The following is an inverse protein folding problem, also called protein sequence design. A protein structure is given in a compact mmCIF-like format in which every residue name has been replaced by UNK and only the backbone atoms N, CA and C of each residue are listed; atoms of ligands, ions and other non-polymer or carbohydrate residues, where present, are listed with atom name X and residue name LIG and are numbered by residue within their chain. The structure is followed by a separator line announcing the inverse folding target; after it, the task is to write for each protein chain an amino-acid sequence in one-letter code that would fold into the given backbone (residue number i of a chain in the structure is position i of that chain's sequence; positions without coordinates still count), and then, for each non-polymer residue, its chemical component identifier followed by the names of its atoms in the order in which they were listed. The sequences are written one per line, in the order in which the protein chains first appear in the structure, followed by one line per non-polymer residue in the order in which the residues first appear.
data_IF_667858407716
#
_entry.id   IF_667858407716
#
_cell.length_a   1.000
_cell.length_b   1.000
_cell.length_c   1.000
_cell.angle_alpha   90.00
_cell.angle_beta   90.00
_cell.angle_gamma   90.00
#
_symmetry.space_group_name_H-M   'P 1'
#
loop_
_entity.id
_entity.type
_entity.pdbx_description
1 polymer ?
#
# COMPACT_ATOMS: atom_id res chain seq x y z
N UNK A 1 -19.33 27.41 -25.40
CA UNK A 1 -20.73 27.72 -25.25
C UNK A 1 -20.83 25.87 -25.40
N UNK A 2 -21.05 25.08 -24.61
CA UNK A 2 -21.93 23.51 -24.70
C UNK A 2 -20.87 21.97 -25.13
N UNK A 3 -20.23 22.00 -24.38
CA UNK A 3 -19.52 20.60 -24.52
C UNK A 3 -20.20 20.06 -22.88
N UNK A 4 -21.26 20.12 -22.55
CA UNK A 4 -22.07 19.44 -21.25
C UNK A 4 -23.47 18.89 -21.97
N UNK A 5 -23.06 17.75 -22.42
CA UNK A 5 -24.70 17.17 -22.72
C UNK A 5 -24.59 15.79 -23.70
N UNK A 6 -23.50 14.85 -23.73
CA UNK A 6 -23.59 13.59 -23.41
C UNK A 6 -22.90 12.59 -22.72
N UNK A 7 -23.46 12.78 -21.51
CA UNK A 7 -23.09 11.60 -20.41
C UNK A 7 -24.36 10.37 -21.19
N UNK A 8 -23.44 9.58 -22.36
CA UNK A 8 -23.58 8.03 -22.14
C UNK A 8 -24.08 7.51 -20.86
N UNK A 9 -24.84 6.64 -20.32
CA UNK A 9 -24.14 5.95 -19.32
C UNK A 9 -24.10 4.86 -19.96
N UNK A 10 -22.75 4.79 -19.60
CA UNK A 10 -21.76 3.66 -20.14
C UNK A 10 -22.11 3.04 -18.86
N UNK A 11 -22.55 1.61 -18.69
CA UNK A 11 -22.58 0.97 -17.42
C UNK A 11 -21.42 1.05 -17.06
N UNK A 12 -20.87 2.03 -16.00
CA UNK A 12 -19.66 1.90 -15.62
C UNK A 12 -19.69 0.05 -14.77
N UNK A 13 -18.56 -0.44 -15.51
CA UNK A 13 -17.98 -1.10 -14.42
C UNK A 13 -18.19 -0.81 -13.22
N UNK A 14 -18.46 -2.22 -12.41
CA UNK A 14 -18.50 -1.57 -10.58
C UNK A 14 -17.72 -0.78 -10.00
N UNK A 15 -17.93 0.00 -9.45
CA UNK A 15 -17.19 1.36 -8.73
C UNK A 15 -16.16 0.95 -8.24
N UNK A 16 -14.65 1.26 -8.69
CA UNK A 16 -13.27 1.07 -8.49
C UNK A 16 -13.44 0.74 -6.29
N UNK A 17 -13.80 -0.18 -5.92
CA UNK A 17 -13.72 -0.28 -4.47
C UNK A 17 -12.71 -0.72 -4.12
N UNK A 18 -11.48 -0.26 -3.48
CA UNK A 18 -10.51 -0.16 -2.19
C UNK A 18 -9.42 0.46 -3.23
N UNK A 19 -8.63 1.19 -3.07
CA UNK A 19 -7.00 1.31 -3.31
C UNK A 19 -6.94 1.84 -1.98
N UNK A 20 -6.23 1.22 -1.75
CA UNK A 20 -5.77 1.11 0.29
C UNK A 20 -4.11 1.31 -0.37
N UNK A 21 -3.30 2.04 1.04
CA UNK A 21 -2.19 1.58 1.20
C UNK A 21 -1.43 0.87 2.40
N UNK A 22 -0.81 -0.40 2.12
CA UNK A 22 -0.46 -1.00 3.23
C UNK A 22 1.38 -0.66 3.64
N UNK A 23 1.17 -0.93 4.94
CA UNK A 23 2.58 -0.09 5.15
C UNK A 23 2.79 -1.54 6.61
N UNK A 24 3.95 -2.38 6.20
CA UNK A 24 4.84 -3.26 7.03
C UNK A 24 6.10 -3.18 7.39
N UNK A 25 6.27 -3.39 8.58
CA UNK A 25 7.76 -3.29 9.38
C UNK A 25 7.65 -4.00 10.32
N UNK A 26 9.23 -4.64 10.08
CA UNK A 26 9.64 -5.74 11.13
C UNK A 26 10.84 -5.09 11.72
N UNK A 27 11.22 -5.01 12.67
CA UNK A 27 12.07 -4.53 13.86
C UNK A 27 13.02 -5.49 13.92
N UNK A 28 14.98 -5.87 13.39
CA UNK A 28 15.06 -7.04 13.48
C UNK A 28 16.32 -7.16 14.53
N UNK A 29 16.37 -5.69 15.09
CA UNK A 29 17.11 -5.80 16.21
C UNK A 29 16.64 -5.16 17.51
N UNK A 30 17.17 -5.16 18.71
CA UNK A 30 16.58 -4.40 20.25
C UNK A 30 16.44 -2.95 19.93
N UNK A 31 15.52 -2.78 20.80
CA UNK A 31 15.21 -1.36 20.91
C UNK A 31 16.76 -0.22 21.15
N UNK A 32 17.33 -1.19 22.16
CA UNK A 32 18.87 -0.74 22.79
C UNK A 32 19.85 -0.29 21.28
N UNK A 33 19.49 -0.92 19.96
CA UNK A 33 20.74 -0.64 19.01
C UNK A 33 19.95 0.25 18.52
N UNK A 34 18.58 0.51 18.40
CA UNK A 34 17.75 1.78 17.88
C UNK A 34 18.28 3.01 18.24
N UNK A 35 18.29 3.10 19.88
CA UNK A 35 18.47 3.76 20.31
C UNK A 35 20.27 4.59 20.24
N UNK A 36 21.12 3.20 20.28
CA UNK A 36 21.99 3.73 19.80
C UNK A 36 22.80 4.21 18.25
N UNK A 37 22.45 3.76 17.62
CA UNK A 37 22.20 3.71 15.93
C UNK A 37 21.77 4.80 15.52
N UNK A 38 20.65 5.29 16.13
CA UNK A 38 19.45 6.69 15.67
C UNK A 38 19.10 7.29 16.46
N UNK A 39 19.42 7.35 17.55
CA UNK A 39 19.74 7.97 18.56
C UNK A 39 17.74 8.20 18.57
N UNK A 40 17.06 7.11 18.99
CA UNK A 40 15.75 7.37 19.28
C UNK A 40 15.00 5.53 19.33
N UNK A 41 14.51 5.32 20.43
CA UNK A 41 13.74 4.26 20.72
C UNK A 41 12.58 4.19 19.84
N UNK A 42 11.89 5.25 19.34
CA UNK A 42 10.58 4.91 18.15
C UNK A 42 11.31 4.37 17.07
N UNK A 43 12.34 4.51 16.62
CA UNK A 43 12.71 4.23 14.98
C UNK A 43 11.74 3.36 14.27
N UNK A 44 10.67 2.33 14.79
CA UNK A 44 10.02 1.87 14.02
C UNK A 44 8.37 2.73 13.40
N UNK A 45 8.02 3.37 14.50
CA UNK A 45 6.83 4.23 14.86
C UNK A 45 7.44 5.12 14.00
N UNK A 46 8.25 6.06 14.29
CA UNK A 46 9.45 6.88 13.09
C UNK A 46 8.69 6.78 10.95
N UNK A 47 9.55 5.60 11.15
CA UNK A 47 9.61 5.04 10.03
C UNK A 47 8.07 4.44 9.36
N UNK A 48 7.25 4.14 10.34
CA UNK A 48 6.07 3.46 10.03
C UNK A 48 5.18 4.91 9.32
N UNK A 49 5.27 6.08 10.15
CA UNK A 49 4.24 7.33 10.63
C UNK A 49 5.07 7.96 8.44
N UNK A 50 6.61 7.74 8.62
CA UNK A 50 6.98 8.62 7.15
C UNK A 50 6.28 7.83 6.02
N UNK A 51 6.27 6.20 6.60
CA UNK A 51 5.73 4.96 5.54
C UNK A 51 4.39 5.08 5.06
N UNK A 52 3.59 5.75 5.86
CA UNK A 52 2.45 5.79 5.60
C UNK A 52 1.96 7.42 5.05
N UNK A 53 2.80 8.20 5.24
CA UNK A 53 2.41 9.77 5.08
C UNK A 53 2.84 9.80 3.55
N UNK A 54 4.14 9.04 2.94
CA UNK A 54 4.62 8.62 1.66
C UNK A 54 3.87 8.08 0.78
N UNK A 55 2.41 7.53 1.29
CA UNK A 55 1.87 6.80 0.91
C UNK A 55 0.27 7.46 0.87
N UNK A 56 0.17 8.52 1.21
CA UNK A 56 -1.29 9.38 1.88
C UNK A 56 -2.08 9.60 0.84
N UNK A 57 -1.53 9.69 -0.88
CA UNK A 57 -2.12 9.68 -2.02
C UNK A 57 -3.64 8.46 -2.18
N UNK A 58 -2.81 7.24 -1.54
CA UNK A 58 -3.83 6.15 -1.86
C UNK A 58 -4.74 6.16 -1.19
N UNK A 59 -4.86 6.37 0.23
CA UNK A 59 -6.19 6.88 1.21
C UNK A 59 -5.83 7.73 1.69
N UNK A 60 -7.26 8.39 2.04
CA UNK A 60 -7.85 9.50 3.10
C UNK A 60 -8.92 9.78 4.02
N UNK A 61 -9.66 8.27 3.87
CA UNK A 61 -11.30 8.27 4.39
C UNK A 61 -10.97 7.72 5.45
N UNK A 62 -9.29 7.41 6.37
CA UNK A 62 -9.00 6.62 7.56
C UNK A 62 -7.59 6.48 7.53
N UNK A 63 -7.21 5.88 8.45
CA UNK A 63 -6.20 4.98 8.42
C UNK A 63 -6.05 4.59 10.27
N UNK A 64 -4.73 3.26 9.69
CA UNK A 64 -5.06 2.65 11.53
C UNK A 64 -3.37 1.86 11.30
N UNK A 65 -3.27 1.51 12.42
CA UNK A 65 -1.83 0.92 12.67
C UNK A 65 -2.28 -0.45 13.83
N UNK A 66 -1.48 -1.29 13.61
CA UNK A 66 -1.77 -2.23 14.91
C UNK A 66 0.09 -2.69 14.88
N UNK A 67 0.29 -3.61 16.45
CA UNK A 67 1.47 -3.66 16.43
C UNK A 67 1.34 -5.15 17.42
N UNK A 68 2.78 -6.27 17.12
CA UNK A 68 3.04 -7.10 18.19
C UNK A 68 4.28 -6.62 18.75
N UNK A 69 4.49 -7.02 20.27
CA UNK A 69 5.62 -6.58 21.22
C UNK A 69 5.66 -8.46 20.88
N UNK A 70 7.49 -8.59 20.60
CA UNK A 70 7.88 -9.77 21.12
C UNK A 70 8.13 -10.40 22.66
N UNK A 71 8.90 -11.40 22.92
CA UNK A 71 8.86 -11.60 24.14
C UNK A 71 8.25 -10.75 25.46
N UNK A 72 7.14 -10.59 25.50
CA UNK A 72 6.39 -10.24 26.10
C UNK A 72 5.85 -11.29 27.60
N UNK A 73 5.93 -10.99 28.79
CA UNK A 73 5.67 -11.53 29.45
C UNK A 73 4.53 -12.01 29.79
N UNK A 74 3.98 -13.56 30.00
CA UNK A 74 2.49 -13.79 30.30
C UNK A 74 1.35 -12.94 31.18
N UNK A 75 0.49 -12.87 30.59
CA UNK A 75 -0.88 -11.62 30.99
C UNK A 75 -0.39 -10.81 30.80
N UNK A 76 0.48 -10.05 30.00
CA UNK A 76 0.20 -8.66 29.58
C UNK A 76 0.24 -8.86 28.29
N UNK A 77 -0.70 -7.38 27.78
CA UNK A 77 -1.10 -7.11 26.40
C UNK A 77 -0.05 -7.21 25.55
N UNK A 78 0.22 -7.84 24.75
CA UNK A 78 1.17 -7.99 23.16
C UNK A 78 0.82 -7.27 21.92
N UNK A 79 -0.71 -7.44 21.89
CA UNK A 79 -0.94 -7.08 20.20
C UNK A 79 -1.69 -5.99 20.23
N UNK A 80 -1.56 -4.68 20.09
CA UNK A 80 -2.53 -3.56 20.08
C UNK A 80 -2.34 -3.05 18.39
N UNK A 81 -4.18 -2.38 18.79
CA UNK A 81 -4.48 -1.54 17.83
C UNK A 81 -5.20 -0.46 18.03
N UNK A 82 -5.10 0.63 17.35
CA UNK A 82 -5.67 1.70 17.01
C UNK A 82 -6.32 2.22 15.48
N UNK A 83 -7.15 2.92 15.19
CA UNK A 83 -7.65 3.78 13.95
C UNK A 83 -8.20 4.83 13.96
N UNK A 84 -8.40 5.38 12.88
CA UNK A 84 -8.99 6.92 12.98
C UNK A 84 -9.55 7.48 11.71
N UNK A 85 -10.59 8.08 11.50
CA UNK A 85 -11.29 8.16 10.08
C UNK A 85 -11.41 9.88 10.43
N UNK A 86 -10.57 10.43 11.53
CA UNK A 86 -10.30 11.89 11.45
C UNK A 86 -9.88 12.22 9.94
N UNK A 87 -10.30 13.62 9.66
CA UNK A 87 -9.65 14.45 8.15
C UNK A 87 -8.21 13.95 7.83
N UNK A 88 -7.45 14.25 8.69
CA UNK A 88 -5.65 13.58 9.52
C UNK A 88 -5.90 12.74 10.15
N UNK A 89 -6.13 11.47 9.58
CA UNK A 89 -6.68 9.93 10.42
C UNK A 89 -4.48 9.54 10.51
N UNK A 90 -3.75 9.84 9.70
CA UNK A 90 -2.15 9.72 10.07
C UNK A 90 -1.68 10.43 11.14
N UNK A 91 -2.13 11.89 10.80
CA UNK A 91 -1.59 12.59 12.40
C UNK A 91 -2.23 12.50 13.15
N UNK A 92 -3.50 12.12 13.46
CA UNK A 92 -4.42 11.93 14.73
C UNK A 92 -3.91 10.45 15.26
N UNK A 93 -3.56 9.61 14.55
CA UNK A 93 -3.40 7.82 15.18
C UNK A 93 -2.00 8.26 15.73
N UNK A 94 -1.01 9.03 15.67
CA UNK A 94 0.59 9.02 15.97
C UNK A 94 0.68 10.44 16.71
N UNK A 95 -0.58 11.05 17.36
CA UNK A 95 -0.80 12.38 17.64
C UNK A 95 -1.18 11.36 19.25
N UNK A 96 -2.04 10.40 18.74
CA UNK A 96 -2.36 9.51 20.35
C UNK A 96 -1.51 9.04 21.13
N UNK A 97 -0.26 8.17 20.37
CA UNK A 97 0.47 7.48 20.56
C UNK A 97 1.52 8.52 21.29
N UNK A 98 1.97 9.64 20.39
CA UNK A 98 2.86 10.43 21.51
C UNK A 98 1.99 11.65 22.88
N UNK A 99 0.91 11.27 22.87
CA UNK A 99 0.18 11.81 24.11
C UNK A 99 0.01 10.70 25.29
N UNK A 100 0.18 9.41 24.82
CA UNK A 100 0.48 8.45 25.72
C UNK A 100 1.71 8.94 26.04
N UNK A 101 2.91 8.35 25.55
CA UNK A 101 4.29 8.42 25.65
C UNK A 101 4.45 9.91 26.90
N UNK A 102 3.99 10.91 26.34
CA UNK A 102 4.05 12.19 26.73
C UNK A 102 3.30 11.90 28.91
N UNK A 103 2.42 11.55 28.29
CA UNK A 103 1.32 11.29 29.60
C UNK A 103 2.30 10.01 30.83
N UNK A 104 3.59 9.37 30.31
CA UNK A 104 4.21 8.45 30.62
C UNK A 104 5.16 9.14 31.39
N UNK A 105 5.54 9.98 30.88
CA UNK A 105 6.82 10.77 30.80
C UNK A 105 6.80 11.76 31.70
N UNK A 106 5.48 12.56 32.28
CA UNK A 106 5.19 12.89 33.76
C UNK A 106 6.03 11.80 34.83
N UNK A 107 5.61 11.00 34.59
CA UNK A 107 6.16 10.02 35.88
C UNK A 107 7.37 9.47 35.59
N UNK A 108 7.68 9.06 34.12
CA UNK A 108 8.88 8.18 34.08
C UNK A 108 9.78 9.44 32.92
N UNK A 109 10.20 10.60 33.51
CA UNK A 109 10.88 11.51 32.26
C UNK A 109 12.25 10.95 32.11
N UNK A 110 13.04 9.96 32.10
CA UNK A 110 13.72 8.99 31.16
C UNK A 110 13.08 8.06 30.42
N UNK A 111 12.29 7.68 30.47
CA UNK A 111 11.38 6.97 29.52
C UNK A 111 12.04 6.52 28.05
N UNK A 112 12.27 7.52 27.33
CA UNK A 112 12.62 7.31 25.93
C UNK A 112 14.19 7.02 26.39
N UNK A 113 14.61 6.94 26.95
CA UNK A 113 15.67 6.75 27.40
C UNK A 113 16.61 4.83 27.70
N UNK A 114 15.19 4.72 28.04
CA UNK A 114 15.02 3.18 28.56
C UNK A 114 13.92 2.11 27.77
N UNK A 115 15.14 1.84 26.85
CA UNK A 115 14.55 0.96 25.68
C UNK A 115 12.99 -0.18 26.54
N UNK A 116 13.62 -0.93 27.36
CA UNK A 116 13.21 -2.06 27.97
C UNK A 116 11.53 -1.35 29.00
N UNK A 117 12.18 -0.21 29.72
CA UNK A 117 10.67 1.07 30.01
C UNK A 117 9.39 1.36 28.91
N UNK A 118 10.23 1.53 27.45
CA UNK A 118 9.34 1.79 26.45
C UNK A 118 8.61 0.87 26.35
N UNK A 119 9.45 -0.51 25.82
CA UNK A 119 8.66 -1.36 25.10
C UNK A 119 7.41 -2.01 26.06
N UNK A 120 7.68 -2.01 27.33
CA UNK A 120 6.98 -2.42 28.74
C UNK A 120 5.44 -1.21 28.69
N UNK A 121 5.44 -0.19 28.78
CA UNK A 121 4.75 0.82 29.18
C UNK A 121 3.55 1.52 28.23
N UNK A 122 4.36 1.45 26.97
CA UNK A 122 3.90 2.22 26.14
C UNK A 122 3.21 0.81 24.80
N UNK A 123 2.17 1.20 24.64
CA UNK A 123 0.95 0.41 24.11
C UNK A 123 1.72 -0.47 22.26
N UNK A 124 2.16 0.43 21.45
CA UNK A 124 2.87 0.89 20.25
C UNK A 124 4.25 0.54 19.85
N UNK A 125 4.81 0.07 21.02
CA UNK A 125 5.85 0.01 21.14
C UNK A 125 6.34 -1.66 20.62
N UNK A 126 6.11 -2.11 19.28
CA UNK A 126 6.47 -3.09 19.12
C UNK A 126 7.39 -3.70 17.91
N UNK A 127 8.15 -4.58 17.63
CA UNK A 127 8.80 -5.09 16.71
C UNK A 127 7.92 -5.30 15.61
N UNK A 128 6.73 -5.60 15.50
CA UNK A 128 6.18 -5.62 14.57
C UNK A 128 5.29 -4.75 14.19
N UNK A 129 5.16 -4.22 13.28
CA UNK A 129 4.31 -3.25 12.90
C UNK A 129 3.34 -2.65 11.24
N UNK A 130 2.02 -2.55 11.63
CA UNK A 130 1.68 -3.05 10.52
C UNK A 130 0.21 -1.65 10.29
N UNK A 131 0.57 -0.69 9.39
CA UNK A 131 0.13 0.35 9.07
C UNK A 131 -0.94 0.65 7.80
N UNK A 132 -2.12 0.85 7.64
CA UNK A 132 -3.03 0.90 6.78
C UNK A 132 -3.73 2.22 6.46
N UNK A 133 -3.59 2.78 5.12
CA UNK A 133 -4.15 3.80 4.85
C UNK A 133 -5.15 3.35 4.07
N UNK A 134 -7.01 3.53 4.77
CA UNK A 134 -8.35 3.57 3.68
C UNK A 134 -8.56 4.54 2.96
N UNK A 135 -8.43 3.89 1.95
CA UNK A 135 -9.51 4.63 0.74
C UNK A 135 -11.37 4.60 0.30
N UNK A 136 -12.01 4.93 1.42
CA UNK A 136 -13.30 4.29 1.95
C UNK A 136 -14.58 4.65 0.43
N UNK A 137 -14.71 3.80 -0.10
CA UNK A 137 -15.88 3.46 -1.24
C UNK A 137 -17.12 2.92 -0.19
N UNK A 138 -16.97 2.14 0.47
CA UNK A 138 -18.41 1.57 1.26
C UNK A 138 -18.07 2.37 2.84
N UNK A 139 -18.95 2.40 3.43
CA UNK A 139 -18.92 2.51 5.07
C UNK A 139 -17.98 4.07 5.23
N UNK A 140 -18.35 4.97 4.34
CA UNK A 140 -17.77 6.46 4.85
C UNK A 140 -18.02 6.68 6.25
N UNK A 141 -17.01 7.68 6.75
CA UNK A 141 -17.34 7.87 8.27
C UNK A 141 -17.12 6.87 8.90
N UNK A 142 -17.41 5.59 9.30
CA UNK A 142 -17.31 4.40 10.15
C UNK A 142 -15.52 3.43 10.28
N UNK A 143 -15.50 4.04 11.40
CA UNK A 143 -13.72 3.32 12.18
C UNK A 143 -14.22 1.76 12.12
N UNK A 144 -15.16 1.57 11.92
CA UNK A 144 -15.25 -0.23 12.08
C UNK A 144 -14.59 -1.00 10.41
N UNK A 145 -14.93 -0.03 9.59
CA UNK A 145 -14.36 -0.61 8.17
C UNK A 145 -12.81 -0.18 7.72
N UNK A 146 -12.29 0.35 8.96
CA UNK A 146 -10.49 0.86 8.74
C UNK A 146 -9.86 -0.13 9.50
N UNK A 147 -8.91 -1.01 8.22
CA UNK A 147 -7.93 -1.82 8.88
C UNK A 147 -7.10 -1.30 9.81
N UNK A 148 -5.90 -1.86 10.64
CA UNK A 148 -6.18 -4.03 10.71
C UNK A 148 -7.54 -3.90 11.41
N UNK A 149 -7.70 -5.07 11.06
CA UNK A 149 -9.00 -5.90 11.86
C UNK A 149 -7.38 -6.33 12.75
N UNK A 150 -8.36 -6.93 13.88
CA UNK A 150 -7.88 -8.21 15.02
C UNK A 150 -8.70 -9.48 15.15
N UNK A 151 -8.51 -10.46 15.24
CA UNK A 151 -9.30 -11.57 15.81
C UNK A 151 -8.30 -11.82 16.76
N UNK A 152 -8.87 -12.11 17.74
CA UNK A 152 -8.14 -12.29 18.64
C UNK A 152 -8.71 -13.96 19.39
N UNK A 153 -7.68 -14.65 20.02
CA UNK A 153 -7.85 -16.13 20.78
C UNK A 153 -7.18 -16.61 22.07
N UNK A 154 -8.26 -17.04 22.96
CA UNK A 154 -7.42 -17.44 23.98
C UNK A 154 -5.75 -18.27 24.26
N UNK A 155 -5.77 -18.75 22.68
CA UNK A 155 -3.95 -19.34 22.27
C UNK A 155 -3.69 -17.94 21.48
N UNK A 156 -2.17 -17.61 22.49
CA UNK A 156 -1.43 -16.28 21.83
C UNK A 156 -1.34 -16.45 20.36
N UNK A 157 -0.62 -17.77 20.15
CA UNK A 157 0.00 -18.00 18.17
C UNK A 157 -1.39 -17.80 17.69
N UNK A 158 -2.78 -17.89 18.06
CA UNK A 158 -3.65 -18.02 17.03
C UNK A 158 -4.23 -16.03 17.11
N UNK A 159 -3.32 -15.34 17.64
CA UNK A 159 -4.10 -14.29 18.01
C UNK A 159 -3.50 -13.50 16.38
N UNK A 160 -4.51 -12.99 15.48
CA UNK A 160 -4.11 -12.41 13.78
C UNK A 160 -4.75 -11.07 14.24
N UNK A 161 -3.90 -10.09 13.82
CA UNK A 161 -3.77 -8.61 12.40
C UNK A 161 -3.99 -9.16 11.26
N UNK A 162 -4.87 -8.63 10.49
CA UNK A 162 -4.78 -8.35 8.87
C UNK A 162 -5.10 -6.80 8.89
N UNK A 163 -4.48 -6.51 7.18
CA UNK A 163 -4.88 -5.11 6.61
C UNK A 163 -4.28 -5.51 5.11
N UNK A 164 -4.93 -4.48 4.58
CA UNK A 164 -4.71 -4.79 3.06
C UNK A 164 -5.20 -4.27 1.81
N UNK A 165 -4.45 -4.02 0.84
CA UNK A 165 -5.86 -3.53 -0.45
C UNK A 165 -5.94 -4.37 -1.39
N UNK A 166 -7.05 -5.02 -1.79
CA UNK A 166 -7.88 -5.75 -2.04
C UNK A 166 -9.33 -6.05 -2.74
N UNK A 167 -9.55 -6.45 -3.55
CA UNK A 167 -11.23 -6.37 -3.92
C UNK A 167 -11.17 -8.34 -4.56
N UNK A 168 -11.79 -9.20 -3.46
CA UNK A 168 -12.24 -10.46 -4.11
C UNK A 168 -13.73 -10.16 -4.84
N UNK A 169 -13.88 -11.02 -5.03
CA UNK A 169 -15.16 -11.30 -6.09
C UNK A 169 -16.26 -12.53 -5.36
N UNK A 170 -15.76 -13.17 -4.37
CA UNK A 170 -16.57 -14.29 -4.04
C UNK A 170 -16.33 -14.36 -2.24
N UNK A 171 -16.91 -13.12 -1.84
CA UNK A 171 -16.71 -12.97 -0.49
C UNK A 171 -17.49 -13.78 0.24
N UNK A 172 -18.80 -13.75 -0.07
CA UNK A 172 -19.98 -14.70 -0.13
C UNK A 172 -19.56 -16.41 0.24
N UNK A 173 -18.92 -16.88 -1.03
CA UNK A 173 -18.46 -18.06 -0.73
C UNK A 173 -17.86 -18.75 0.45
N UNK A 174 -16.84 -17.20 0.21
CA UNK A 174 -15.42 -17.41 1.50
C UNK A 174 -16.43 -17.74 3.16
N UNK A 175 -17.62 -16.98 3.17
CA UNK A 175 -18.32 -17.08 4.48
C UNK A 175 -18.83 -18.03 4.77
N UNK A 176 -19.65 -18.19 3.77
CA UNK A 176 -20.02 -20.21 3.70
C UNK A 176 -18.80 -21.19 4.06
N UNK A 177 -17.81 -21.19 3.39
CA UNK A 177 -17.32 -22.20 3.92
C UNK A 177 -16.52 -22.09 5.57
N UNK A 178 -16.24 -21.10 6.04
CA UNK A 178 -15.84 -21.00 7.26
C UNK A 178 -17.46 -21.37 8.21
N UNK A 179 -18.59 -21.59 7.58
CA UNK A 179 -19.84 -22.13 8.13
C UNK A 179 -20.32 -20.72 9.24
N UNK A 180 -20.18 -19.41 8.34
CA UNK A 180 -20.63 -18.20 8.70
C UNK A 180 -22.07 -17.84 8.82
N UNK A 181 -23.26 -17.81 9.29
CA UNK A 181 -24.12 -17.26 8.59
C UNK A 181 -24.43 -15.82 8.05
N UNK A 182 -24.40 -15.78 7.16
CA UNK A 182 -25.10 -14.48 6.36
C UNK A 182 -26.11 -13.52 7.58
N UNK A 183 -25.10 -12.50 7.85
CA UNK A 183 -25.54 -11.46 9.10
C UNK A 183 -25.27 -11.51 10.35
N UNK A 184 -24.78 -12.54 10.70
CA UNK A 184 -23.70 -12.71 12.25
C UNK A 184 -22.88 -11.69 12.29
N UNK A 185 -22.10 -11.04 11.38
CA UNK A 185 -21.54 -10.34 10.69
C UNK A 185 -22.04 -8.73 10.38
N UNK A 186 -21.93 -8.04 11.41
CA UNK A 186 -22.26 -6.82 10.57
C UNK A 186 -21.49 -5.95 9.42
N UNK A 187 -20.40 -6.43 9.40
CA UNK A 187 -19.70 -6.10 8.26
C UNK A 187 -18.89 -7.52 7.38
N UNK A 188 -19.88 -7.28 6.31
CA UNK A 188 -19.94 -7.90 5.52
C UNK A 188 -18.63 -7.19 4.69
N UNK A 189 -16.84 -7.39 4.59
CA UNK A 189 -16.14 -6.90 4.03
C UNK A 189 -15.02 -7.80 3.75
N UNK A 190 -14.33 -7.59 2.25
CA UNK A 190 -13.28 -9.10 1.42
C UNK A 190 -12.42 -9.14 2.81
N UNK A 191 -11.97 -7.90 3.63
CA UNK A 191 -11.12 -8.30 5.09
C UNK A 191 -11.92 -9.26 6.19
N UNK A 192 -12.80 -8.69 6.68
CA UNK A 192 -13.59 -9.94 7.31
C UNK A 192 -13.57 -11.73 6.92
N UNK A 193 -14.11 -11.39 5.09
CA UNK A 193 -13.91 -12.73 4.93
C UNK A 193 -12.81 -13.42 4.80
N UNK A 194 -10.82 -12.48 4.61
CA UNK A 194 -9.64 -13.15 4.59
C UNK A 194 -9.57 -13.33 5.98
N UNK A 195 -10.06 -12.73 7.01
CA UNK A 195 -9.59 -12.70 8.30
C UNK A 195 -10.26 -14.35 9.06
N UNK A 196 -11.38 -14.34 8.67
CA UNK A 196 -11.83 -15.31 8.81
C UNK A 196 -11.22 -16.81 8.12
N UNK A 197 -11.20 -16.71 7.03
CA UNK A 197 -10.48 -17.51 6.53
C UNK A 197 -9.11 -17.78 7.03
N UNK A 198 -8.08 -16.76 6.79
CA UNK A 198 -6.57 -17.19 7.05
C UNK A 198 -6.71 -17.87 8.74
N UNK A 199 -7.42 -17.08 9.96
CA UNK A 199 -7.67 -17.61 10.83
C UNK A 199 -8.54 -19.73 11.08
N UNK A 200 -9.04 -19.35 10.29
CA UNK A 200 -9.51 -20.93 10.36
C UNK A 200 -8.57 -21.41 10.07
N UNK A 201 -7.70 -21.42 8.81
CA UNK A 201 -6.47 -22.70 8.63
C UNK A 201 -5.44 -22.19 9.26
N UNK A 202 -5.18 -21.19 10.20
CA UNK A 202 -4.33 -21.00 11.57
C UNK A 202 -4.64 -21.88 12.20
N UNK A 203 -5.94 -21.84 12.99
CA UNK A 203 -6.57 -22.92 14.10
C UNK A 203 -6.10 -24.53 13.64
N UNK A 204 -6.82 -24.84 12.21
CA UNK A 204 -6.73 -26.21 12.03
C UNK A 204 -4.82 -26.57 12.31
N UNK A 205 -3.98 -25.61 10.99
CA UNK A 205 -2.68 -25.95 11.68
C UNK A 205 -1.95 -26.06 13.09
N UNK A 206 -2.68 -25.38 13.90
CA UNK A 206 -2.45 -25.52 15.54
C UNK A 206 -2.23 -26.79 16.02
N UNK A 207 -3.82 -26.71 15.59
CA UNK A 207 -3.97 -28.32 16.29
C UNK A 207 -3.53 -29.90 14.91
N UNK A 208 -3.34 -29.35 14.52
CA UNK A 208 -2.17 -30.95 13.71
C UNK A 208 -0.92 -30.46 14.31
N UNK A 209 -0.16 -29.68 14.57
CA UNK A 209 1.16 -29.22 14.59
C UNK A 209 1.61 -27.82 15.50
N UNK A 210 0.79 -28.18 16.74
CA UNK A 210 0.74 -27.28 17.86
C UNK A 210 2.36 -26.85 18.17
N UNK A 211 3.34 -27.34 18.11
CA UNK A 211 4.67 -27.16 18.58
C UNK A 211 5.49 -25.88 17.27
N UNK A 212 4.74 -26.53 15.77
CA UNK A 212 5.30 -25.66 14.86
C UNK A 212 4.34 -25.26 14.40
N UNK A 213 4.04 -24.28 14.11
CA UNK A 213 2.86 -23.07 13.09
C UNK A 213 3.73 -23.20 11.61
N UNK A 214 3.14 -23.95 10.60
CA UNK A 214 3.56 -23.71 9.59
C UNK A 214 2.42 -23.04 8.33
N UNK A 215 2.97 -21.29 8.52
CA UNK A 215 2.68 -20.33 7.81
C UNK A 215 2.15 -20.84 6.44
N UNK A 216 3.46 -21.62 5.52
CA UNK A 216 3.64 -21.57 4.08
C UNK A 216 2.30 -21.96 4.13
N UNK A 217 1.74 -23.37 5.14
CA UNK A 217 0.87 -24.13 4.42
C UNK A 217 -0.69 -23.31 4.83
N UNK A 218 -0.79 -22.81 6.01
CA UNK A 218 -1.79 -21.68 6.18
C UNK A 218 -1.92 -20.89 4.95
N UNK A 219 -1.30 -19.74 4.51
CA UNK A 219 -1.10 -19.12 3.59
C UNK A 219 -1.44 -19.94 2.42
N UNK A 220 -0.80 -21.30 2.03
CA UNK A 220 -1.31 -21.87 0.75
C UNK A 220 -2.85 -22.54 0.96
N UNK A 221 -3.30 -22.69 1.85
CA UNK A 221 -4.74 -23.48 2.16
C UNK A 221 -5.65 -21.87 1.85
N UNK A 222 -5.50 -21.14 2.61
CA UNK A 222 -6.21 -19.56 2.54
C UNK A 222 -6.67 -19.21 0.92
N UNK A 223 -5.00 -19.05 0.10
CA UNK A 223 -4.74 -18.31 -1.46
C UNK A 223 -5.52 -18.91 -2.05
N UNK A 224 -5.72 -20.59 -1.96
CA UNK A 224 -6.18 -21.76 -2.90
C UNK A 224 -7.65 -21.14 -3.13
N UNK A 225 -8.20 -20.23 -2.02
CA UNK A 225 -9.48 -20.29 -2.03
C UNK A 225 -9.89 -18.72 -2.62
N UNK A 226 -8.82 -17.45 -2.52
CA UNK A 226 -9.39 -16.48 -2.67
C UNK A 226 -9.25 -15.92 -4.20
N UNK A 227 -10.60 -15.26 -4.97
CA UNK A 227 -10.46 -15.32 -5.99
C UNK A 227 -10.36 -13.42 -6.09
N UNK A 228 -9.61 -12.70 -6.93
CA UNK A 228 -9.24 -11.60 -7.13
C UNK A 228 -8.00 -10.99 -7.03
N UNK A 229 -8.32 -9.45 -6.57
CA UNK A 229 -6.28 -9.01 -6.74
C UNK A 229 -6.30 -8.51 -5.32
N UNK A 230 -5.37 -8.84 -5.08
CA UNK A 230 -4.90 -8.50 -3.26
C UNK A 230 -3.50 -8.17 -2.77
N UNK A 231 -3.22 -7.59 -1.92
CA UNK A 231 -2.17 -7.26 -1.37
C UNK A 231 -2.28 -7.11 0.21
N UNK A 232 -2.18 -8.10 0.96
CA UNK A 232 -2.34 -8.56 2.22
C UNK A 232 -1.35 -8.48 3.40
N UNK A 233 -1.39 -7.77 4.29
CA UNK A 233 -0.07 -8.13 5.13
C UNK A 233 -0.52 -8.38 6.74
N UNK A 234 -0.15 -9.28 7.29
CA UNK A 234 -0.48 -9.70 8.63
C UNK A 234 0.52 -10.13 9.84
N UNK A 235 0.16 -10.07 11.06
CA UNK A 235 0.68 -10.24 12.44
C UNK A 235 0.38 -11.27 13.05
N UNK A 236 0.96 -12.34 13.38
CA UNK A 236 0.42 -13.61 13.95
C UNK A 236 0.90 -13.26 16.13
N UNK A 237 -0.08 -13.23 16.74
CA UNK A 237 0.50 -13.12 17.98
C UNK A 237 2.07 -14.18 18.37
N UNK A 238 1.97 -15.27 18.06
CA UNK A 238 3.54 -16.15 18.11
C UNK A 238 4.82 -15.18 17.93
N UNK A 239 4.44 -13.86 16.98
CA UNK A 239 5.66 -13.14 16.35
C UNK A 239 5.95 -13.32 15.19
N UNK A 240 5.18 -14.27 14.16
CA UNK A 240 5.30 -14.58 13.15
C UNK A 240 4.42 -13.43 12.19
N UNK A 241 4.84 -13.06 10.75
CA UNK A 241 4.21 -11.90 10.30
C UNK A 241 4.38 -12.63 8.17
N UNK A 242 3.43 -11.89 7.78
CA UNK A 242 3.47 -12.14 6.32
C UNK A 242 2.79 -10.86 5.33
N UNK A 243 3.26 -11.12 3.99
CA UNK A 243 2.93 -9.95 3.17
C UNK A 243 2.79 -10.86 1.63
N UNK A 244 1.52 -11.13 1.45
CA UNK A 244 0.91 -11.80 0.28
C UNK A 244 0.90 -11.13 -0.83
N UNK A 245 0.57 -11.54 -1.76
CA UNK A 245 0.54 -10.78 -2.98
C UNK A 245 -0.23 -12.01 -3.59
N UNK A 246 -1.75 -11.21 -4.55
CA UNK A 246 -2.28 -12.17 -5.53
C UNK A 246 -1.65 -13.28 -6.77
N UNK A 247 -2.37 -14.02 -7.26
CA UNK A 247 -1.39 -14.30 -8.63
C UNK A 247 -1.69 -13.83 -9.42
N UNK A 248 -2.12 -12.83 -9.66
CA UNK A 248 -2.06 -11.89 -11.62
C UNK A 248 -0.85 -10.57 -11.25
N UNK A 249 -1.01 -10.23 -9.60
CA UNK A 249 -0.12 -9.38 -9.79
C UNK A 249 -0.72 -8.02 -9.50
N UNK A 250 -2.44 -7.91 -9.58
CA UNK A 250 -3.28 -7.03 -9.73
C UNK A 250 -2.91 -5.87 -9.03
N UNK A 251 -2.65 -6.42 -7.49
CA UNK A 251 -2.09 -5.19 -6.75
C UNK A 251 -0.64 -5.02 -6.42
N UNK A 252 0.03 -3.25 -6.56
CA UNK A 252 1.07 -3.48 -6.13
C UNK A 252 1.72 -3.49 -4.74
N UNK A 253 2.80 -4.46 -4.71
CA UNK A 253 3.67 -4.77 -3.58
C UNK A 253 5.22 -4.60 -3.71
N UNK A 254 5.99 -4.09 -3.03
CA UNK A 254 7.44 -4.01 -2.77
C UNK A 254 7.57 -4.14 -1.92
N UNK A 255 9.12 -4.80 -1.38
CA UNK A 255 10.16 -4.81 -0.27
C UNK A 255 11.25 -4.15 -0.10
N UNK A 256 12.00 -4.54 0.76
CA UNK A 256 13.25 -3.39 1.67
C UNK A 256 13.44 -4.55 2.15
N UNK A 257 14.90 -5.00 2.29
CA UNK A 257 15.43 -5.64 3.79
C UNK A 257 16.76 -5.57 3.91
N UNK A 258 17.18 -5.19 5.14
CA UNK A 258 18.31 -5.08 5.90
C UNK A 258 18.65 -5.66 7.15
N UNK A 259 19.86 -5.47 7.75
CA UNK A 259 20.23 -6.43 8.86
C UNK A 259 19.41 -5.84 10.31
N UNK A 260 18.78 -4.42 9.82
CA UNK A 260 17.95 -3.93 10.86
C UNK A 260 16.76 -3.67 10.91
N UNK A 261 15.87 -3.80 9.33
CA UNK A 261 14.62 -3.83 9.24
C UNK A 261 14.36 -4.81 8.05
N UNK A 262 13.17 -5.09 8.47
CA UNK A 262 12.13 -6.01 6.85
C UNK A 262 10.88 -5.17 6.63
N UNK A 263 10.67 -4.49 5.41
CA UNK A 263 9.83 -3.34 4.93
C UNK A 263 9.09 -3.59 3.95
N UNK A 264 8.20 -3.88 3.88
CA UNK A 264 6.81 -3.90 2.77
C UNK A 264 5.70 -2.67 2.87
N UNK A 265 5.51 -2.47 1.52
CA UNK A 265 4.63 -1.30 1.45
C UNK A 265 3.83 -1.63 -0.21
N UNK A 266 2.44 -0.80 -0.46
CA UNK A 266 2.41 -0.62 -1.43
C UNK A 266 2.68 -0.05 -2.60
N UNK A 267 3.47 1.09 -2.58
CA UNK A 267 4.56 1.80 -2.79
C UNK A 267 6.32 1.35 -2.76
N UNK A 268 7.08 1.48 -4.27
CA UNK A 268 8.67 1.61 -3.98
C UNK A 268 8.62 3.25 -3.54
N UNK A 269 7.99 3.90 -4.22
CA UNK A 269 8.10 5.38 -3.80
C UNK A 269 8.16 5.48 -2.42
N UNK A 270 7.81 4.93 -1.75
CA UNK A 270 7.35 5.19 -0.08
C UNK A 270 8.75 4.96 0.28
N UNK A 271 9.01 3.31 -0.05
CA UNK A 271 9.97 2.75 1.00
C UNK A 271 11.27 3.69 0.78
N UNK A 272 11.38 3.80 -0.50
CA UNK A 272 13.08 4.68 -1.21
C UNK A 272 12.90 6.39 -0.25
N UNK A 273 12.09 6.82 -0.37
CA UNK A 273 11.81 8.00 0.57
C UNK A 273 12.59 8.09 1.78
N UNK A 274 10.99 6.92 2.20
CA UNK A 274 11.39 6.28 3.74
C UNK A 274 12.75 6.14 4.51
N UNK A 275 13.05 4.84 3.94
CA UNK A 275 14.84 4.66 4.40
C UNK A 275 15.91 5.52 3.28
N UNK A 276 15.72 5.87 2.78
CA UNK A 276 16.67 6.90 1.55
C UNK A 276 17.40 5.68 0.85
N UNK A 277 16.67 4.86 -0.11
CA UNK A 277 17.58 3.63 -0.82
C UNK A 277 17.58 4.35 -2.30
N UNK A 278 18.56 3.44 -3.05
CA UNK A 278 18.26 3.47 -4.02
C UNK A 278 17.29 2.60 -5.32
N UNK A 279 16.73 2.49 -6.26
CA UNK A 279 15.59 2.11 -7.37
C UNK A 279 15.97 0.52 -6.69
N UNK A 280 17.42 0.15 -6.75
CA UNK A 280 17.61 -1.30 -6.98
C UNK A 280 17.47 -1.99 -5.76
N UNK A 281 17.50 -1.46 -4.71
CA UNK A 281 17.13 -2.01 -3.42
C UNK A 281 15.94 -2.41 -2.66
N UNK A 282 14.97 -1.73 -3.33
CA UNK A 282 13.30 -1.83 -3.10
C UNK A 282 12.91 -2.94 -4.59
N UNK A 283 13.07 -4.21 -4.26
CA UNK A 283 12.37 -5.12 -4.50
C UNK A 283 10.67 -5.32 -4.92
N UNK A 284 10.20 -5.81 -6.25
CA UNK A 284 8.60 -6.16 -5.89
C UNK A 284 8.40 -7.29 -5.34
N UNK A 285 7.74 -7.50 -5.04
CA UNK A 285 6.83 -9.25 -4.27
C UNK A 285 6.71 -9.75 -5.56
N UNK A 286 6.81 -10.72 -5.99
CA UNK A 286 6.33 -11.18 -7.58
C UNK A 286 4.81 -12.07 -6.91
N UNK A 287 4.07 -11.72 -7.87
CA UNK A 287 2.41 -12.35 -8.13
C UNK A 287 2.55 -14.06 -7.43
N UNK A 288 1.60 -14.24 -6.70
CA UNK A 288 1.41 -15.47 -6.05
C UNK A 288 2.39 -15.54 -4.95
N UNK A 289 3.20 -14.95 -4.10
CA UNK A 289 4.51 -15.02 -3.67
C UNK A 289 4.10 -14.01 -2.36
N UNK A 290 4.55 -14.97 -0.96
CA UNK A 290 4.29 -14.10 0.34
C UNK A 290 5.77 -13.62 0.75
N UNK A 291 5.98 -12.67 1.06
CA UNK A 291 7.55 -12.00 2.28
C UNK A 291 6.86 -12.94 3.52
N UNK A 292 7.37 -13.62 4.62
CA UNK A 292 7.58 -14.29 5.47
C UNK A 292 8.56 -14.11 6.40
N UNK A 293 7.62 -13.67 7.62
CA UNK A 293 9.16 -13.34 8.44
C UNK A 293 8.58 -14.03 9.65
N UNK A 294 9.45 -14.69 10.18
CA UNK A 294 9.85 -15.70 11.47
C UNK A 294 9.91 -14.63 12.65
N UNK A 295 9.41 -15.20 14.07
CA UNK A 295 9.74 -14.18 15.35
C UNK A 295 10.65 -13.77 15.90
N UNK A 296 12.13 -14.46 15.20
CA UNK A 296 13.30 -14.40 14.92
C UNK A 296 14.06 -13.67 14.37
N UNK A 297 13.15 -13.11 13.50
CA UNK A 297 13.76 -11.90 12.16
C UNK A 297 14.09 -12.50 11.34
N UNK A 298 13.96 -13.98 10.94
CA UNK A 298 14.58 -14.58 9.89
C UNK A 298 12.98 -14.63 8.83
N UNK A 299 13.77 -14.65 7.11
CA UNK A 299 12.70 -14.07 6.21
C UNK A 299 12.98 -15.26 4.91
N UNK A 300 12.11 -15.53 4.13
CA UNK A 300 11.84 -16.25 3.43
C UNK A 300 11.06 -15.50 2.43
N UNK A 301 10.99 -15.67 1.04
CA UNK A 301 10.04 -15.65 0.26
C UNK A 301 9.81 -16.50 -0.44
N UNK A 302 8.12 -17.10 -0.51
CA UNK A 302 7.94 -18.34 -0.92
C UNK A 302 6.50 -17.82 -1.88
N UNK A 303 6.73 -18.86 -2.96
CA UNK A 303 5.59 -18.88 -3.73
C UNK A 303 4.44 -19.99 -3.39
N UNK A 304 3.61 -19.02 -2.99
CA UNK A 304 2.02 -19.25 -2.07
C UNK A 304 1.08 -20.41 -2.81
N UNK A 305 1.09 -19.29 -4.05
CA UNK A 305 0.04 -20.13 -5.30
C UNK A 305 0.56 -19.77 -6.80
N UNK A 306 0.41 -20.72 -7.45
CA UNK A 306 1.15 -20.49 -8.50
C UNK A 306 0.91 -18.98 -9.94
N UNK A 307 1.88 -18.43 -9.97
CA UNK A 307 1.23 -17.19 -10.61
C UNK A 307 0.85 -17.33 -11.73
N UNK A 308 0.20 -16.52 -12.27
CA UNK A 308 -1.00 -16.08 -13.49
C UNK A 308 -0.65 -15.02 -14.39
N UNK A 309 -0.85 -15.07 -15.76
CA UNK A 309 -0.63 -13.84 -16.50
C UNK A 309 -0.95 -12.62 -15.38
N UNK A 310 0.29 -12.21 -15.73
CA UNK A 310 0.42 -10.47 -15.32
C UNK A 310 -0.67 -9.35 -15.67
N UNK A 311 -1.31 -8.71 -14.68
CA UNK A 311 -2.90 -8.20 -14.82
C UNK A 311 -2.70 -6.82 -13.82
N UNK A 312 -1.66 -6.21 -14.19
CA UNK A 312 -1.61 -5.19 -13.19
C UNK A 312 -2.96 -4.34 -13.37
N UNK A 313 -3.32 -3.89 -12.57
CA UNK A 313 -4.63 -2.95 -12.35
C UNK A 313 -3.91 -1.37 -12.97
N UNK A 314 -4.67 -1.00 -13.76
CA UNK A 314 -4.52 0.32 -14.71
C UNK A 314 -4.48 1.30 -13.61
N UNK A 315 -5.85 1.12 -13.18
CA UNK A 315 -6.01 2.78 -11.87
C UNK A 315 -4.68 2.94 -11.32
N UNK A 316 -3.99 1.18 -10.62
CA UNK A 316 -2.89 1.72 -9.75
C UNK A 316 -2.12 2.69 -10.52
N UNK A 317 -1.78 2.56 -11.72
CA UNK A 317 -0.82 2.88 -12.28
C UNK A 317 -0.94 4.46 -12.92
N UNK A 318 -2.11 4.62 -13.63
CA UNK A 318 -2.58 5.82 -13.88
C UNK A 318 -3.06 6.89 -13.00
N UNK A 319 -3.16 6.37 -11.80
CA UNK A 319 -3.88 7.82 -11.04
C UNK A 319 -3.40 7.01 -9.60
N UNK A 320 -3.23 6.14 -8.74
CA UNK A 320 -2.79 5.84 -7.42
C UNK A 320 -1.56 6.23 -7.16
N UNK A 321 -0.58 5.31 -7.84
CA UNK A 321 0.93 5.46 -7.65
C UNK A 321 1.22 6.62 -7.94
N UNK A 322 2.38 7.27 -6.91
CA UNK A 322 3.04 8.20 -7.10
C UNK A 322 3.68 8.85 -8.40
N UNK A 323 3.69 9.69 -8.75
CA UNK A 323 4.29 10.28 -10.47
C UNK A 323 6.12 10.34 -10.04
N UNK A 324 6.32 10.45 -9.33
CA UNK A 324 7.61 10.50 -8.89
C UNK A 324 8.50 9.23 -8.78
N UNK A 325 7.67 7.81 -9.18
CA UNK A 325 8.16 6.78 -9.40
C UNK A 325 8.65 6.51 -10.57
N UNK A 326 10.00 5.74 -10.94
CA UNK A 326 10.81 6.18 -12.61
C UNK A 326 9.73 5.66 -13.20
N UNK A 327 9.16 4.11 -13.36
CA UNK A 327 8.17 3.67 -14.09
C UNK A 327 7.31 3.97 -14.42
N UNK A 328 6.45 4.60 -13.23
CA UNK A 328 5.15 5.61 -13.37
C UNK A 328 5.43 6.82 -14.36
N UNK A 329 6.34 7.43 -13.73
CA UNK A 329 6.63 8.45 -14.86
C UNK A 329 6.70 8.63 -15.80
N UNK A 330 7.84 7.15 -16.23
CA UNK A 330 7.74 6.62 -17.68
C UNK A 330 6.86 6.50 -18.69
N UNK A 331 5.88 5.78 -17.94
CA UNK A 331 4.70 5.12 -18.40
C UNK A 331 3.48 6.29 -18.57
N UNK A 332 3.38 7.38 -17.29
CA UNK A 332 2.66 8.39 -18.02
C UNK A 332 3.05 9.32 -18.92
N UNK A 333 3.93 9.85 -18.91
CA UNK A 333 4.65 10.49 -20.42
C UNK A 333 4.15 9.74 -21.37
N UNK A 334 4.32 8.39 -21.83
CA UNK A 334 4.70 8.13 -22.77
C UNK A 334 2.78 7.76 -23.09
N UNK A 335 2.16 7.57 -22.18
CA UNK A 335 0.76 7.43 -22.12
C UNK A 335 0.06 9.37 -23.00
N UNK A 336 0.31 10.17 -22.32
CA UNK A 336 0.43 11.58 -22.60
C UNK A 336 1.21 11.44 -23.77
N UNK A 337 2.11 11.20 -24.32
CA UNK A 337 2.69 11.15 -25.96
C UNK A 337 2.06 10.83 -26.90
N UNK A 338 1.53 9.48 -26.80
CA UNK A 338 0.64 8.70 -27.35
C UNK A 338 -0.79 9.42 -27.59
N UNK A 339 -1.27 10.22 -26.82
CA UNK A 339 -2.52 11.14 -27.07
C UNK A 339 -2.23 12.30 -27.58
N UNK A 340 -1.11 12.72 -27.79
CA UNK A 340 -0.62 13.98 -28.58
C UNK A 340 -2.00 13.69 -30.31
N UNK A 341 -1.23 12.92 -30.64
CA UNK A 341 -2.22 12.92 -32.60
C UNK A 341 -3.59 12.82 -31.49
N UNK A 342 -4.65 11.72 -30.82
CA UNK A 342 -5.88 12.26 -31.12
C UNK A 342 -6.15 14.26 -30.71
N UNK A 343 -5.38 14.35 -29.57
CA UNK A 343 -5.98 15.86 -29.13
C UNK A 343 -5.19 16.77 -30.47
N UNK A 344 -4.42 16.43 -31.17
CA UNK A 344 -4.30 17.74 -32.62
C UNK A 344 -5.42 17.55 -33.37
N UNK A 345 -5.32 15.80 -33.69
CA UNK A 345 -7.18 16.02 -34.65
C UNK A 345 -8.35 16.57 -34.51
N UNK A 346 -8.65 16.56 -32.80
CA UNK A 346 -9.76 16.75 -32.74
C UNK A 346 -9.72 18.21 -32.41
N UNK A 347 -8.43 19.17 -32.65
CA UNK A 347 -8.42 20.82 -32.59
C UNK A 347 -8.45 21.00 -33.88
N UNK A 348 -8.43 19.81 -35.05
CA UNK A 348 -8.10 20.78 -36.26
C UNK A 348 -6.88 20.79 -36.53
N UNK A 349 -5.51 20.31 -35.98
CA UNK A 349 -4.15 21.16 -35.67
C UNK A 349 -4.15 22.73 -35.44
N UNK A 350 -5.30 23.37 -34.77
CA UNK A 350 -5.31 24.77 -34.57
C UNK A 350 -4.53 24.82 -33.11
N UNK A 351 -3.30 24.96 -33.32
CA UNK A 351 -2.38 25.40 -31.86
C UNK A 351 -2.36 26.53 -31.62
N UNK A 352 -2.45 27.83 -32.54
CA UNK A 352 -2.78 28.97 -32.11
C UNK A 352 -3.75 29.39 -31.09
N UNK A 353 -4.73 28.75 -31.33
CA UNK A 353 -6.20 29.59 -31.17
C UNK A 353 -6.65 28.66 -29.74
N UNK A 354 -5.87 27.34 -29.50
CA UNK A 354 -6.11 26.32 -28.45
C UNK A 354 -5.09 26.61 -26.82
N UNK A 355 -5.67 26.60 -26.09
CA UNK A 355 -4.74 26.90 -24.81
C UNK A 355 -5.27 25.20 -24.05
N UNK A 356 -3.62 24.13 -23.82
CA UNK A 356 -3.60 23.36 -22.99
C UNK A 356 -3.79 23.60 -21.60
N UNK A 357 -4.26 22.60 -20.99
CA UNK A 357 -4.36 22.36 -19.41
C UNK A 357 -4.38 21.04 -18.91
N UNK A 358 -4.41 20.66 -17.62
CA UNK A 358 -4.47 19.71 -16.99
C UNK A 358 -5.20 19.93 -16.15
N UNK A 359 -6.00 18.68 -14.73
CA UNK A 359 -6.77 18.48 -13.75
C UNK A 359 -5.30 18.03 -12.77
N UNK A 360 -4.95 19.12 -12.05
CA UNK A 360 -3.90 18.60 -10.79
C UNK A 360 -4.47 17.54 -9.67
N UNK A 361 -3.38 16.48 -9.57
CA UNK A 361 -2.07 16.44 -9.39
C UNK A 361 -1.89 15.27 -10.49
N UNK A 362 -2.71 14.37 -10.18
CA UNK A 362 -2.27 13.08 -11.00
C UNK A 362 -2.18 12.78 -12.32
N UNK A 363 -2.72 13.94 -13.71
CA UNK A 363 -2.52 14.46 -14.56
C UNK A 363 -1.02 14.68 -15.41
N UNK A 364 -0.32 15.38 -14.25
CA UNK A 364 0.57 16.40 -14.61
C UNK A 364 1.94 15.95 -15.46
N UNK A 365 2.05 14.30 -15.57
CA UNK A 365 3.06 13.66 -16.02
C UNK A 365 2.83 13.42 -17.25
N UNK A 366 1.20 13.10 -17.66
CA UNK A 366 0.67 12.76 -18.50
C UNK A 366 0.68 14.56 -19.63
N UNK A 367 0.29 15.44 -18.97
CA UNK A 367 0.45 16.36 -19.76
C UNK A 367 1.72 16.66 -20.39
N UNK A 368 3.00 16.56 -19.34
CA UNK A 368 4.12 16.89 -19.85
C UNK A 368 4.65 15.83 -21.43
N UNK A 369 4.24 14.24 -21.25
CA UNK A 369 3.94 13.73 -22.34
C UNK A 369 3.22 14.37 -23.13
N UNK A 370 2.40 14.94 -23.41
CA UNK A 370 1.32 15.32 -24.11
C UNK A 370 2.28 16.81 -25.05
N UNK A 371 2.53 17.21 -24.21
CA UNK A 371 3.54 18.84 -24.08
C UNK A 371 4.37 18.43 -25.41
N UNK A 372 5.50 17.13 -25.09
CA UNK A 372 6.41 16.22 -25.65
C UNK A 372 6.20 16.11 -27.18
N UNK A 373 5.02 15.45 -26.72
CA UNK A 373 4.30 15.07 -28.65
C UNK A 373 4.17 16.33 -29.31
N UNK A 374 3.07 17.29 -29.03
CA UNK A 374 3.13 18.24 -30.11
C UNK A 374 5.00 18.73 -30.18
N UNK A 375 5.21 19.41 -29.23
CA UNK A 375 6.71 19.67 -29.91
C UNK A 375 7.47 18.86 -30.86
N UNK A 376 7.31 17.13 -30.96
CA UNK A 376 7.62 16.35 -32.06
C UNK A 376 7.22 16.33 -33.05
N UNK A 377 5.68 17.01 -33.15
CA UNK A 377 4.78 17.25 -34.57
C UNK A 377 5.49 18.60 -34.70
N UNK A 378 5.44 19.38 -34.30
CA UNK A 378 5.73 20.95 -34.31
C UNK A 378 7.19 20.85 -35.13
N UNK A 379 8.16 20.06 -34.55
CA UNK A 379 9.69 19.63 -35.22
C UNK A 379 9.70 19.18 -36.37
N UNK A 380 8.56 17.98 -36.46
CA UNK A 380 8.35 17.06 -37.78
C UNK A 380 8.08 18.45 -39.03
N UNK A 381 6.98 19.27 -38.67
CA UNK A 381 6.60 20.22 -39.57
C UNK A 381 7.28 21.04 -39.71
N UNK A 382 8.38 21.46 -39.24
CA UNK A 382 9.54 22.70 -39.45
C UNK A 382 10.26 21.97 -40.25
N UNK A 383 10.85 20.80 -40.17
CA UNK A 383 11.86 20.18 -40.76
C UNK A 383 11.25 19.74 -42.31
N UNK A 384 10.02 19.29 -42.63
CA UNK A 384 9.26 19.22 -43.65
C UNK A 384 8.91 20.38 -44.10
N UNK A 385 8.64 21.84 -43.77
CA UNK A 385 8.67 22.86 -44.70
C UNK A 385 10.14 23.25 -45.21
N UNK A 386 11.08 23.71 -44.13
CA UNK A 386 12.97 23.50 -44.70
C UNK A 386 13.20 22.63 -45.79
N UNK A 387 12.40 21.50 -45.70
CA UNK A 387 13.03 20.63 -46.77
C UNK A 387 12.82 21.15 -47.84
N UNK A 388 11.23 21.28 -47.74
CA UNK A 388 10.39 21.61 -49.07
C UNK A 388 10.94 23.34 -49.81
N UNK A 389 11.49 23.95 -49.30
CA UNK A 389 12.63 25.34 -49.41
C UNK A 389 13.56 25.02 -50.21
N UNK A 390 14.05 23.77 -49.99
CA UNK A 390 15.46 23.89 -50.89
C UNK A 390 16.80 24.92 -50.42
N UNK A 391 16.66 25.43 -51.31
CA UNK A 391 17.86 26.49 -51.67
C UNK A 391 17.35 27.67 -51.00
N UNK A 392 15.96 27.74 -51.20
CA UNK A 392 15.41 28.84 -51.33
C UNK A 392 14.82 29.70 -50.01
N UNK A 393 15.50 29.63 -49.18
CA UNK A 393 15.26 29.75 -47.75
C UNK A 393 15.83 31.31 -47.25
N UNK A 394 15.48 32.07 -46.50
CA UNK A 394 16.02 33.33 -45.71
C UNK A 394 15.59 33.41 -44.55
N UNK A 395 16.56 34.21 -43.54
CA UNK A 395 15.87 34.48 -42.08
C UNK A 395 14.54 34.54 -41.70
N UNK A 396 13.93 35.70 -43.03
CA UNK A 396 12.23 35.94 -42.48
C UNK A 396 11.42 34.24 -42.69
N UNK A 397 11.48 33.83 -43.44
CA UNK A 397 11.06 32.56 -43.38
C UNK A 397 11.14 31.42 -42.65
N UNK A 398 12.36 31.44 -41.95
CA UNK A 398 12.95 30.41 -40.93
C UNK A 398 12.33 31.08 -39.56
N UNK A 399 11.72 32.33 -39.18
CA UNK A 399 11.23 33.32 -38.36
C UNK A 399 9.73 32.28 -38.10
N UNK A 400 8.96 32.36 -39.34
CA UNK A 400 7.44 32.12 -39.13
C UNK A 400 7.31 30.70 -39.19
#
# INVERSE_FOLDING_TARGET
MYLCGFFLKFLMSDPVKHECGLAFIRLRKPFSYYLQQYGTVMYGLNKLYLLMEKQHNRGQDGAGIATVKLDTEPGYPFMHRIRSIETMAIADLFRQVSEEIAGLEKYQPELKKHPGLMKGNVRFMGELLLGHLRYGTQGRNNVEFCHPFIKCHTIPALNLALAGNFNLVNTEELFALVNIEPGVFQKQSDLAAMMEVVHHFLVKEDEQHPERLDIVNVLKKSASLFDGGYHVGGLIGNGDSFVLRDAHGIRPSYYYITDDVIVAASERAAIRTTFNVGENEVKELMPGHALIVRADGSYQIEQIIEPKERKACSFERIYFSRGNDKKIYRERTALGNHLSNHVLKAINYDLKNTVFSFIPNTAEVAFYGLLKGMEDYLNKIKVQRITSWGKDYDEEKLAE
#
